data_IF_616489025893
#
_entry.id   IF_616489025893
#
_cell.length_a   1.000
_cell.length_b   1.000
_cell.length_c   1.000
_cell.angle_alpha   90.00
_cell.angle_beta   90.00
_cell.angle_gamma   90.00
#
_symmetry.space_group_name_H-M   'P 1'
#
loop_
_entity.id
_entity.type
_entity.pdbx_description
1 polymer ?
#
# COMPACT_ATOMS: atom_id res chain seq x y z
N UNK A 1 2.78 -13.93 -9.12
CA UNK A 1 1.84 -13.56 -8.47
C UNK A 1 1.84 -13.85 -6.59
N UNK A 2 1.72 -13.26 -5.42
CA UNK A 2 1.83 -13.09 -4.30
C UNK A 2 0.48 -13.40 -3.64
N UNK A 3 0.63 -14.64 -2.84
CA UNK A 3 -0.37 -15.13 -2.09
C UNK A 3 -0.20 -14.90 -0.62
N UNK A 4 -0.91 -14.82 0.42
CA UNK A 4 -1.12 -14.61 2.08
C UNK A 4 0.54 -15.45 2.35
N UNK A 5 0.78 -16.40 1.90
CA UNK A 5 2.38 -17.26 2.35
C UNK A 5 3.40 -17.69 1.39
N UNK A 6 3.29 -17.16 0.43
CA UNK A 6 3.85 -17.48 -0.65
C UNK A 6 4.06 -16.35 -1.94
N UNK A 7 5.19 -16.58 -2.81
CA UNK A 7 4.86 -15.60 -4.09
C UNK A 7 5.20 -17.08 -5.41
N UNK A 8 3.89 -17.17 -6.26
CA UNK A 8 4.15 -18.31 -7.35
C UNK A 8 4.39 -17.57 -8.59
N UNK A 9 4.73 -18.17 -9.79
CA UNK A 9 5.00 -18.00 -11.10
C UNK A 9 3.98 -19.14 -11.70
N UNK A 10 3.43 -18.59 -12.75
CA UNK A 10 3.01 -19.60 -14.39
C UNK A 10 3.82 -18.99 -15.59
N UNK A 11 3.49 -20.30 -16.24
CA UNK A 11 3.98 -19.91 -17.64
C UNK A 11 3.22 -19.49 -18.24
N UNK A 12 3.69 -18.50 -18.86
CA UNK A 12 2.38 -17.59 -19.68
C UNK A 12 3.20 -17.27 -21.11
N UNK A 13 2.16 -17.51 -22.43
CA UNK A 13 2.36 -16.75 -23.49
C UNK A 13 1.38 -15.97 -24.00
N UNK A 14 2.08 -15.34 -24.55
CA UNK A 14 0.59 -13.87 -25.03
C UNK A 14 -0.75 -14.28 -25.52
N UNK A 15 -1.32 -14.00 -25.11
CA UNK A 15 -2.85 -14.31 -25.19
C UNK A 15 -2.89 -15.57 -24.89
N UNK A 16 -2.33 -16.17 -23.97
CA UNK A 16 -3.12 -16.90 -23.16
C UNK A 16 -4.05 -16.61 -22.05
N UNK A 17 -5.01 -17.16 -22.16
CA UNK A 17 -6.16 -17.36 -21.03
C UNK A 17 -6.32 -17.54 -19.98
N UNK A 18 -5.32 -18.71 -19.91
CA UNK A 18 -5.63 -19.81 -18.54
C UNK A 18 -4.00 -20.07 -18.63
N UNK A 19 -3.64 -20.62 -17.09
CA UNK A 19 -2.73 -20.98 -17.07
C UNK A 19 -2.76 -22.43 -17.98
N UNK A 20 -1.10 -22.66 -18.53
CA UNK A 20 -1.18 -24.32 -19.17
C UNK A 20 -0.25 -25.00 -18.18
N UNK A 21 0.28 -24.54 -17.06
CA UNK A 21 1.53 -25.45 -16.10
C UNK A 21 0.50 -25.04 -14.59
N UNK A 22 1.16 -26.06 -13.67
CA UNK A 22 0.59 -25.80 -12.23
C UNK A 22 1.24 -24.71 -12.23
N UNK A 23 1.40 -24.18 -10.84
CA UNK A 23 2.31 -22.68 -10.68
C UNK A 23 3.57 -23.28 -9.61
N UNK A 24 4.72 -22.59 -9.92
CA UNK A 24 5.87 -22.95 -9.75
C UNK A 24 5.98 -21.98 -8.19
N UNK A 25 6.23 -22.64 -7.15
CA UNK A 25 6.49 -21.78 -5.63
C UNK A 25 8.04 -21.38 -5.85
N UNK A 26 7.99 -19.85 -6.02
CA UNK A 26 9.22 -19.28 -5.96
C UNK A 26 9.76 -18.45 -4.56
N UNK A 27 8.60 -18.08 -3.64
CA UNK A 27 8.99 -17.83 -2.60
C UNK A 27 7.80 -18.82 -1.61
N UNK A 28 8.67 -19.60 -0.95
CA UNK A 28 7.82 -21.03 -0.73
C UNK A 28 7.60 -20.33 1.21
N UNK A 29 7.52 -19.09 1.53
CA UNK A 29 7.11 -19.09 2.82
C UNK A 29 7.33 -17.69 2.94
N UNK A 30 5.99 -16.77 3.26
CA UNK A 30 5.58 -15.10 3.75
C UNK A 30 5.38 -15.25 5.10
N UNK A 31 5.26 -14.65 6.24
CA UNK A 31 4.50 -14.40 7.19
C UNK A 31 3.00 -14.16 7.19
N UNK A 32 2.45 -14.80 8.00
CA UNK A 32 0.79 -15.24 8.03
C UNK A 32 0.28 -14.16 9.14
N UNK A 33 -1.01 -13.77 8.71
CA UNK A 33 -2.23 -13.38 9.52
C UNK A 33 -2.21 -11.68 9.15
N UNK A 34 -2.84 -11.33 10.38
CA UNK A 34 -2.78 -9.69 10.47
C UNK A 34 -3.51 -9.47 8.62
N UNK A 35 -2.43 -8.70 8.28
CA UNK A 35 -2.68 -7.80 6.99
C UNK A 35 -2.20 -9.25 6.15
N UNK A 36 -3.71 -9.57 5.18
CA UNK A 36 -3.11 -10.73 4.28
C UNK A 36 -2.86 -10.07 3.01
N UNK A 37 -3.11 -8.92 2.72
CA UNK A 37 -2.47 -8.40 1.22
C UNK A 37 -0.90 -8.30 1.16
N UNK A 38 -0.95 -8.88 -0.21
CA UNK A 38 0.51 -8.72 -0.56
C UNK A 38 0.48 -8.32 -2.01
N UNK A 39 1.44 -7.85 -2.47
CA UNK A 39 1.85 -7.71 -3.49
C UNK A 39 3.57 -7.54 -4.15
N UNK A 40 3.46 -7.55 -5.74
CA UNK A 40 4.93 -7.89 -6.32
C UNK A 40 5.19 -7.13 -7.63
N UNK A 41 6.04 -6.62 -7.25
CA UNK A 41 6.48 -5.31 -8.56
C UNK A 41 8.20 -6.14 -8.77
N UNK A 42 8.53 -5.57 -9.86
CA UNK A 42 10.10 -5.76 -10.13
C UNK A 42 10.85 -4.53 -10.73
N UNK A 43 11.78 -4.58 -10.86
CA UNK A 43 12.61 -3.79 -11.24
C UNK A 43 12.79 -3.49 -12.32
N UNK A 44 12.97 -2.46 -13.39
CA UNK A 44 12.66 -2.10 -14.28
C UNK A 44 13.84 -3.37 -15.21
N UNK A 45 15.08 -3.39 -15.12
CA UNK A 45 16.22 -4.19 -15.58
C UNK A 45 15.51 -6.03 -15.07
N UNK A 46 14.80 -5.94 -14.08
CA UNK A 46 14.53 -7.50 -13.71
C UNK A 46 14.93 -8.61 -12.79
N UNK A 47 16.28 -7.29 -12.08
CA UNK A 47 17.21 -7.95 -11.45
C UNK A 47 16.44 -8.02 -10.24
N UNK A 48 15.89 -7.53 -9.86
CA UNK A 48 15.09 -7.45 -8.30
C UNK A 48 13.18 -7.75 -8.50
N UNK A 49 13.20 -8.60 -7.30
CA UNK A 49 11.89 -8.41 -7.34
C UNK A 49 11.24 -8.71 -5.53
N UNK A 50 10.45 -7.20 -5.82
CA UNK A 50 9.77 -6.86 -4.54
C UNK A 50 8.80 -7.29 -3.90
N UNK A 51 8.53 -7.90 -2.79
CA UNK A 51 7.40 -8.33 -1.88
C UNK A 51 6.46 -7.67 -0.96
N UNK A 52 5.19 -6.79 -0.95
CA UNK A 52 4.99 -5.93 0.61
C UNK A 52 4.54 -7.28 1.36
N UNK A 53 4.59 -7.09 2.35
CA UNK A 53 4.13 -7.75 3.47
C UNK A 53 3.77 -6.57 4.43
N UNK A 54 2.16 -6.60 4.97
CA UNK A 54 1.37 -5.82 6.01
C UNK A 54 1.60 -5.89 7.07
N UNK A 55 1.82 -5.28 8.39
CA UNK A 55 1.85 -5.52 9.78
C UNK A 55 0.87 -6.60 10.00
N UNK A 56 1.23 -7.36 11.07
CA UNK A 56 0.23 -8.57 12.07
C UNK A 56 -0.93 -7.71 12.77
N UNK A 57 -0.49 -6.49 13.49
CA UNK A 57 -1.74 -5.59 14.30
C UNK A 57 -1.50 -4.24 13.84
N UNK A 58 -2.76 -3.85 14.31
CA UNK A 58 -2.47 -2.32 14.23
C UNK A 58 -1.76 -1.57 14.58
N UNK A 59 -1.02 -1.56 15.80
CA UNK A 59 0.18 -0.50 16.25
C UNK A 59 0.87 -1.51 17.07
N UNK A 60 1.42 -2.97 16.59
CA UNK A 60 2.66 -3.44 17.19
C UNK A 60 2.02 -4.20 18.64
N UNK A 61 0.66 -4.66 19.09
CA UNK A 61 0.52 -4.82 20.58
C UNK A 61 0.91 -6.02 20.82
N UNK A 62 1.63 -6.81 19.82
CA UNK A 62 2.32 -8.27 19.93
C UNK A 62 4.18 -7.90 20.34
N UNK A 63 4.44 -6.77 20.07
CA UNK A 63 5.99 -6.35 20.26
C UNK A 63 5.97 -5.75 22.19
N UNK A 64 5.69 -6.65 22.61
CA UNK A 64 5.89 -6.04 23.94
C UNK A 64 7.45 -6.25 24.59
N UNK A 65 8.07 -4.64 24.57
CA UNK A 65 9.28 -4.82 25.86
C UNK A 65 9.44 -4.45 26.79
N UNK A 66 9.44 -5.66 27.70
CA UNK A 66 9.39 -5.50 29.38
C UNK A 66 9.64 -4.24 30.17
N UNK A 67 10.59 -3.23 29.63
CA UNK A 67 11.85 -2.19 29.81
C UNK A 67 11.09 -0.86 30.33
N UNK A 68 9.42 -0.87 30.37
CA UNK A 68 8.95 0.10 30.59
C UNK A 68 7.62 -0.04 31.24
N UNK A 69 6.73 0.47 32.58
CA UNK A 69 5.47 0.66 33.71
C UNK A 69 4.67 0.74 32.93
N UNK A 70 4.72 1.70 31.51
CA UNK A 70 3.47 1.49 30.39
C UNK A 70 3.25 0.22 29.43
N UNK A 71 4.20 0.07 29.41
CA UNK A 71 4.05 -1.57 28.62
C UNK A 71 3.78 -2.89 29.45
N UNK A 72 3.90 -2.69 31.00
CA UNK A 72 2.84 -3.70 31.23
C UNK A 72 1.67 -3.73 31.78
N UNK A 73 1.33 -1.93 31.87
CA UNK A 73 -0.51 -2.25 31.73
C UNK A 73 -0.62 -2.12 30.38
N UNK A 74 0.08 -2.30 29.26
CA UNK A 74 -0.41 -2.67 27.97
C UNK A 74 -0.64 -4.40 27.89
N UNK A 75 0.28 -4.83 28.28
CA UNK A 75 0.29 -6.41 28.41
C UNK A 75 -0.85 -6.71 29.35
N UNK A 76 -1.16 -6.21 30.54
CA UNK A 76 -2.29 -6.69 31.23
C UNK A 76 -3.53 -6.31 31.23
N UNK A 77 -4.01 -5.17 30.40
CA UNK A 77 -4.86 -4.82 29.20
C UNK A 77 -4.97 -5.97 27.59
N UNK A 78 -4.13 -6.35 27.46
CA UNK A 78 -3.92 -7.32 26.29
C UNK A 78 -4.38 -8.97 27.01
N UNK A 79 -3.33 -9.27 27.82
CA UNK A 79 -3.56 -10.55 28.35
C UNK A 79 -5.17 -10.70 29.15
N UNK A 80 -5.99 -9.84 29.43
CA UNK A 80 -7.11 -9.80 29.96
C UNK A 80 -8.25 -9.45 28.48
N UNK A 81 -7.74 -9.02 27.64
CA UNK A 81 -8.86 -9.06 26.43
C UNK A 81 -8.79 -10.37 25.17
N UNK A 82 -7.04 -11.04 25.55
CA UNK A 82 -6.96 -11.97 24.59
C UNK A 82 -6.44 -12.99 24.52
N UNK A 83 -6.21 -13.74 26.35
CA UNK A 83 -5.35 -14.65 26.92
C UNK A 83 -4.23 -15.48 26.31
N UNK A 84 -3.36 -14.63 25.68
CA UNK A 84 -2.33 -15.26 24.62
C UNK A 84 -1.08 -14.33 24.59
N UNK A 85 -0.05 -15.35 25.05
CA UNK A 85 1.30 -14.27 24.84
C UNK A 85 1.75 -14.66 23.08
N UNK A 86 1.79 -14.15 22.42
CA UNK A 86 2.14 -14.12 20.79
C UNK A 86 3.65 -13.72 20.94
N UNK A 87 4.85 -14.70 20.38
CA UNK A 87 5.83 -13.98 20.42
C UNK A 87 6.18 -12.55 19.30
N UNK A 88 7.16 -12.80 18.83
CA UNK A 88 7.69 -11.45 17.61
C UNK A 88 6.91 -11.73 16.26
N UNK A 89 5.33 -11.27 16.58
CA UNK A 89 4.38 -11.81 15.51
C UNK A 89 4.63 -10.32 13.86
N UNK A 90 5.45 -9.61 14.09
CA UNK A 90 5.64 -8.47 13.34
C UNK A 90 7.37 -8.96 12.81
N UNK A 91 7.90 -9.67 12.89
CA UNK A 91 9.04 -9.95 12.10
C UNK A 91 8.92 -10.56 10.76
N UNK A 92 9.75 -9.54 9.76
CA UNK A 92 9.61 -9.13 8.45
C UNK A 92 8.13 -8.82 7.75
N UNK A 93 7.81 -7.71 8.57
CA UNK A 93 6.22 -7.59 8.16
C UNK A 93 6.29 -5.73 8.69
N UNK A 94 5.20 -5.32 8.11
CA UNK A 94 5.38 -3.71 7.70
C UNK A 94 6.29 -3.40 6.94
N UNK A 95 7.28 -4.55 6.04
CA UNK A 95 7.99 -4.60 5.18
C UNK A 95 8.06 -4.45 3.78
N UNK A 96 8.51 -4.03 3.15
CA UNK A 96 8.98 -4.23 1.82
C UNK A 96 10.29 -5.27 1.72
N UNK A 97 9.78 -6.49 1.21
CA UNK A 97 11.37 -7.17 1.32
C UNK A 97 11.71 -7.48 -0.67
N UNK A 98 12.91 -7.62 -0.28
CA UNK A 98 13.41 -7.91 -1.52
C UNK A 98 13.72 -9.51 -1.63
N UNK A 99 13.91 -9.89 -2.92
CA UNK A 99 14.36 -10.94 -3.89
C UNK A 99 15.15 -10.55 -4.74
N UNK A 100 15.68 -11.74 -5.71
CA UNK A 100 15.93 -11.96 -6.69
C UNK A 100 14.96 -12.20 -7.74
N UNK A 101 14.61 -12.84 -9.07
CA UNK A 101 13.38 -12.95 -9.52
C UNK A 101 13.72 -14.48 -9.56
N UNK A 102 14.31 -15.12 -8.70
CA UNK A 102 13.59 -16.51 -8.91
C UNK A 102 13.12 -16.87 -7.05
N UNK A 103 13.54 -16.26 -6.42
CA UNK A 103 12.64 -16.24 -4.84
C UNK A 103 13.66 -16.20 -4.18
N UNK A 104 15.15 -15.96 -3.93
CA UNK A 104 16.15 -15.92 -3.57
C UNK A 104 16.84 -14.92 -2.68
N UNK A 105 17.83 -14.42 -2.06
CA UNK A 105 18.59 -13.63 -1.43
C UNK A 105 17.48 -12.74 -0.58
N UNK A 106 16.73 -13.43 0.39
CA UNK A 106 15.82 -12.55 0.50
C UNK A 106 16.06 -11.62 1.84
N UNK A 107 15.75 -10.57 1.75
CA UNK A 107 16.40 -8.83 2.78
C UNK A 107 15.40 -8.52 2.65
N UNK A 108 14.67 -7.74 4.10
CA UNK A 108 13.94 -6.52 4.26
C UNK A 108 14.98 -5.28 3.14
N UNK A 109 14.35 -4.78 2.22
CA UNK A 109 14.23 -3.65 1.18
C UNK A 109 14.00 -2.35 2.04
N UNK A 110 12.71 -2.11 2.96
CA UNK A 110 12.41 -0.96 3.23
C UNK A 110 11.25 -1.72 4.39
N UNK A 111 11.23 -0.67 5.81
CA UNK A 111 10.46 -0.82 7.00
C UNK A 111 9.76 0.01 7.16
N UNK A 112 8.86 -0.36 8.16
CA UNK A 112 7.77 0.37 8.88
C UNK A 112 6.74 1.49 8.22
N UNK A 113 6.54 0.61 7.46
CA UNK A 113 5.68 0.59 6.06
C UNK A 113 4.23 -0.04 6.63
N UNK A 114 3.22 0.90 7.41
CA UNK A 114 2.72 -0.35 8.38
C UNK A 114 1.68 -1.76 7.29
N UNK A 115 0.98 -1.26 6.05
CA UNK A 115 0.28 -1.78 5.36
C UNK A 115 0.63 -1.40 3.74
N UNK A 116 1.69 -1.97 3.11
CA UNK A 116 1.59 -1.69 1.65
C UNK A 116 0.89 -2.36 0.77
N UNK A 117 -0.30 -1.47 -0.33
CA UNK A 117 -1.07 -2.88 -0.82
C UNK A 117 -0.78 -2.94 -1.65
N UNK A 118 -0.54 -1.71 -2.57
CA UNK A 118 -0.46 -1.56 -4.59
C UNK A 118 0.88 -0.85 -4.42
N UNK A 119 2.00 -1.49 -5.49
CA UNK A 119 3.42 -1.35 -5.95
C UNK A 119 3.41 -0.87 -7.05
N UNK A 120 4.08 0.05 -7.50
CA UNK A 120 4.55 0.81 -8.79
C UNK A 120 5.69 0.93 -9.25
N UNK A 121 6.18 0.25 -10.05
CA UNK A 121 7.90 1.23 -10.69
C UNK A 121 7.65 2.75 -11.33
N UNK A 122 8.09 2.87 -11.12
CA UNK A 122 8.02 4.41 -12.14
C UNK A 122 8.65 4.05 -13.14
N UNK A 123 8.38 3.81 -14.19
CA UNK A 123 9.25 3.55 -15.77
C UNK A 123 9.95 4.60 -16.13
N UNK A 124 10.12 5.84 -15.52
CA UNK A 124 11.38 7.13 -15.94
C UNK A 124 12.45 6.99 -15.19
N UNK A 125 12.22 6.92 -13.71
CA UNK A 125 13.02 7.13 -12.62
C UNK A 125 13.38 5.72 -12.35
N UNK A 126 12.69 4.63 -12.51
CA UNK A 126 12.98 2.85 -11.75
C UNK A 126 12.61 2.83 -10.30
N UNK A 127 12.25 4.16 -10.27
CA UNK A 127 11.86 4.26 -8.33
C UNK A 127 10.76 3.20 -8.10
N UNK A 128 11.03 2.22 -7.05
CA UNK A 128 9.71 1.76 -6.72
C UNK A 128 8.97 2.43 -5.94
N UNK A 129 7.49 2.51 -6.05
CA UNK A 129 6.20 3.08 -5.30
C UNK A 129 5.56 2.89 -4.17
N UNK A 130 4.95 2.87 -3.58
CA UNK A 130 3.98 2.15 -2.76
C UNK A 130 2.74 2.96 -1.97
N UNK A 131 1.57 2.33 -1.87
CA UNK A 131 0.35 2.73 -2.09
C UNK A 131 0.05 2.51 0.06
N UNK A 132 -0.11 3.39 0.78
CA UNK A 132 -0.45 2.45 2.30
C UNK A 132 -1.50 2.65 2.97
N UNK A 133 -1.55 1.84 3.81
CA UNK A 133 -2.95 2.23 4.94
C UNK A 133 -2.01 2.00 6.23
N UNK A 134 -2.38 3.47 6.61
CA UNK A 134 -2.14 3.57 8.34
C UNK A 134 -2.86 2.69 9.17
N UNK A 135 -2.44 2.93 10.62
CA UNK A 135 -2.90 2.69 11.58
C UNK A 135 -4.05 3.70 12.20
N UNK A 136 -5.19 2.68 12.84
CA UNK A 136 -6.65 3.30 13.04
C UNK A 136 -6.84 3.80 14.66
N UNK A 137 -7.52 4.34 15.04
CA UNK A 137 -7.05 5.00 16.40
C UNK A 137 -7.07 6.14 17.24
N UNK A 138 -6.80 6.97 16.15
CA UNK A 138 -6.42 8.83 16.05
C UNK A 138 -7.33 9.19 15.87
N UNK A 139 -8.44 9.16 15.66
CA UNK A 139 -9.65 9.63 15.41
C UNK A 139 -9.89 9.67 13.79
N UNK A 140 -10.86 10.59 12.57
CA UNK A 140 -11.38 10.51 11.73
C UNK A 140 -10.06 11.19 10.65
N UNK A 141 -9.25 11.88 11.16
CA UNK A 141 -8.14 12.42 10.10
C UNK A 141 -6.59 12.53 10.60
N UNK A 142 -6.21 11.35 11.34
CA UNK A 142 -4.90 10.77 11.97
C UNK A 142 -4.73 9.12 12.04
N UNK A 143 -3.65 8.59 11.50
CA UNK A 143 -2.71 9.32 10.59
C UNK A 143 -3.47 9.58 8.81
N UNK A 144 -2.70 9.93 8.11
CA UNK A 144 -3.04 9.79 6.58
C UNK A 144 -2.48 8.69 5.75
N UNK A 145 -3.58 8.09 5.11
CA UNK A 145 -2.62 6.93 4.10
C UNK A 145 -1.88 8.02 3.06
N UNK A 146 -1.39 6.99 2.71
CA UNK A 146 -0.49 7.97 1.99
C UNK A 146 0.47 6.77 0.21
N UNK A 147 0.66 7.73 -0.60
CA UNK A 147 2.01 7.00 -1.81
C UNK A 147 2.93 7.78 -2.03
N UNK A 148 4.02 7.03 -1.50
CA UNK A 148 5.32 7.23 -1.26
C UNK A 148 6.74 6.19 -2.11
N UNK A 149 7.80 6.89 -2.51
CA UNK A 149 9.05 6.32 -3.02
C UNK A 149 9.15 5.31 -2.04
N UNK A 150 9.61 4.01 -2.13
CA UNK A 150 10.12 3.24 -1.27
C UNK A 150 11.67 2.57 -1.66
N UNK A 151 12.50 3.55 -0.42
CA UNK A 151 14.01 3.71 -0.55
C UNK A 151 14.62 2.40 -0.26
N UNK A 152 15.41 2.04 -0.27
CA UNK A 152 16.38 0.84 0.19
C UNK A 152 17.19 1.45 1.85
N UNK A 153 17.02 0.55 2.34
CA UNK A 153 17.39 0.77 3.74
C UNK A 153 16.18 1.71 4.68
N UNK A 154 15.18 2.06 3.68
CA UNK A 154 14.49 3.31 4.48
C UNK A 154 13.44 2.93 5.48
N UNK A 155 13.57 3.74 6.65
CA UNK A 155 12.00 3.54 7.61
C UNK A 155 10.92 4.99 7.33
N UNK A 156 10.18 4.26 7.51
CA UNK A 156 8.86 5.16 7.24
C UNK A 156 8.01 5.08 8.39
N UNK A 157 8.64 4.82 9.94
CA UNK A 157 8.36 5.13 11.31
C UNK A 157 7.29 4.29 11.85
N UNK A 158 6.65 3.48 11.31
CA UNK A 158 5.34 2.71 12.39
C UNK A 158 6.48 1.22 12.33
N UNK A 159 5.88 1.12 13.92
CA UNK A 159 4.89 1.38 14.41
C UNK A 159 5.17 2.85 15.61
N UNK A 160 6.29 2.99 15.54
CA UNK A 160 6.58 4.32 17.08
C UNK A 160 6.34 5.63 16.43
N UNK A 161 6.69 5.98 14.57
CA UNK A 161 6.18 7.08 14.55
C UNK A 161 5.48 7.22 13.22
N UNK A 162 4.54 8.40 12.87
CA UNK A 162 4.22 8.73 11.68
C UNK A 162 4.19 10.21 11.20
N UNK A 163 4.27 10.55 9.90
CA UNK A 163 4.31 11.77 8.94
C UNK A 163 5.87 12.32 10.00
N UNK A 164 6.72 11.32 9.57
CA UNK A 164 8.08 11.50 9.80
C UNK A 164 8.03 11.54 11.31
N UNK A 165 8.51 12.52 12.20
CA UNK A 165 8.94 12.04 13.38
C UNK A 165 7.80 12.70 14.79
N UNK A 166 6.53 12.32 13.91
CA UNK A 166 5.26 12.31 15.27
C UNK A 166 5.24 11.05 16.00
N UNK A 167 5.51 11.08 17.45
CA UNK A 167 5.70 9.75 17.92
C UNK A 167 4.06 9.15 18.04
N UNK A 168 4.39 7.78 17.88
CA UNK A 168 2.50 7.55 18.28
C UNK A 168 2.59 7.30 19.66
N UNK A 169 1.46 8.12 20.43
CA UNK A 169 1.27 8.35 21.59
C UNK A 169 0.90 7.06 22.46
N UNK A 170 0.89 5.74 22.04
CA UNK A 170 0.93 4.21 22.39
C UNK A 170 2.74 3.84 22.36
N UNK A 171 3.60 4.36 22.07
CA UNK A 171 5.23 4.28 21.95
C UNK A 171 5.84 5.16 22.14
N UNK A 172 5.77 6.46 22.85
CA UNK A 172 6.37 7.21 23.55
C UNK A 172 7.75 7.08 23.87
N UNK A 173 9.19 7.77 23.35
CA UNK A 173 10.01 7.06 23.60
C UNK A 173 10.82 5.59 24.05
N UNK A 174 9.86 5.19 23.02
CA UNK A 174 10.35 3.32 23.41
C UNK A 174 11.95 3.89 22.05
N UNK A 175 11.49 4.41 20.90
CA UNK A 175 12.57 4.36 20.00
C UNK A 175 13.14 5.71 19.67
N UNK A 176 13.78 6.35 20.42
CA UNK A 176 14.09 8.08 19.83
C UNK A 176 15.71 7.88 19.11
N UNK A 177 15.93 6.19 18.83
CA UNK A 177 17.50 6.08 18.11
C UNK A 177 16.52 6.44 16.67
N UNK A 178 15.63 6.00 16.26
CA UNK A 178 15.08 6.16 14.76
C UNK A 178 14.24 7.20 14.64
N UNK A 179 13.73 8.40 15.50
CA UNK A 179 13.46 9.50 14.94
C UNK A 179 14.07 10.33 13.91
N UNK A 180 15.51 10.51 14.07
CA UNK A 180 16.06 11.07 12.72
C UNK A 180 16.25 10.33 11.88
N UNK A 181 15.28 9.05 11.44
CA UNK A 181 15.28 8.40 10.57
C UNK A 181 14.81 7.90 9.43
N UNK A 182 13.37 8.69 10.12
CA UNK A 182 11.99 8.33 9.66
C UNK A 182 12.07 9.01 8.53
N UNK A 183 11.63 8.41 7.58
CA UNK A 183 11.08 9.16 6.45
C UNK A 183 9.77 9.77 6.16
N UNK A 184 9.64 10.95 5.75
CA UNK A 184 8.38 11.53 5.40
C UNK A 184 7.95 11.04 3.92
N UNK A 185 6.84 10.47 4.31
CA UNK A 185 5.88 10.26 3.00
C UNK A 185 6.15 11.07 1.89
N UNK A 186 5.57 11.08 0.44
CA UNK A 186 5.72 11.68 -0.40
C UNK A 186 4.34 12.39 -1.08
N UNK A 187 3.52 11.79 -1.36
CA UNK A 187 2.12 12.30 -1.05
C UNK A 187 1.05 11.67 0.06
N UNK A 188 0.72 12.21 0.97
CA UNK A 188 -0.25 12.29 1.82
C UNK A 188 -1.57 12.14 1.44
N UNK A 189 -2.50 11.55 1.69
CA UNK A 189 -3.90 11.04 1.28
C UNK A 189 -4.78 11.20 2.84
N UNK A 190 -6.03 11.71 2.53
CA UNK A 190 -6.83 11.67 3.37
C UNK A 190 -6.94 10.34 4.35
N UNK A 191 -7.09 10.78 5.89
CA UNK A 191 -6.73 9.28 6.26
C UNK A 191 -7.88 8.27 6.14
N UNK A 192 -7.21 7.05 6.64
CA UNK A 192 -9.04 6.24 6.44
C UNK A 192 -9.21 5.77 5.03
N UNK A 193 -8.53 6.56 3.71
CA UNK A 193 -8.67 6.21 2.53
C UNK A 193 -8.89 4.66 1.79
N UNK A 194 -8.05 4.25 2.53
CA UNK A 194 -7.40 3.00 2.22
C UNK A 194 -6.94 2.54 0.92
N UNK A 195 -6.20 3.57 0.74
CA UNK A 195 -5.08 3.10 -0.76
C UNK A 195 -4.76 1.79 -1.10
N UNK A 196 -5.11 1.40 -2.04
CA UNK A 196 -4.80 -0.23 -2.57
C UNK A 196 -4.00 -0.24 -3.71
N UNK A 197 -4.40 -0.47 -5.15
CA UNK A 197 -3.95 -0.95 -5.78
C UNK A 197 -3.29 0.45 -7.06
N UNK A 198 -2.12 0.78 -7.36
CA UNK A 198 -1.96 1.97 -8.17
C UNK A 198 -0.99 1.68 -9.40
N UNK A 199 -1.40 2.38 -10.16
CA UNK A 199 -0.50 2.35 -11.28
C UNK A 199 0.02 4.05 -12.22
N UNK A 200 1.14 4.16 -12.37
CA UNK A 200 1.82 5.16 -13.52
C UNK A 200 1.01 5.24 -14.89
N UNK A 201 0.71 6.21 -14.91
CA UNK A 201 0.09 6.48 -16.20
C UNK A 201 1.58 6.92 -17.14
N UNK A 202 1.33 5.89 -18.51
CA UNK A 202 2.32 6.07 -19.33
C UNK A 202 1.92 6.49 -21.06
N UNK A 203 0.39 6.13 -20.99
CA UNK A 203 -0.35 6.34 -22.21
C UNK A 203 -0.52 7.80 -22.86
N UNK A 204 -1.00 7.73 -24.13
CA UNK A 204 -1.18 8.91 -24.58
C UNK A 204 -2.35 9.19 -24.98
N UNK A 205 -3.79 8.74 -24.73
CA UNK A 205 -5.00 9.07 -24.62
C UNK A 205 -5.48 10.34 -23.89
N UNK A 206 -5.01 10.79 -22.85
CA UNK A 206 -5.13 11.22 -21.61
C UNK A 206 -4.52 12.54 -22.01
N UNK A 207 -4.55 14.25 -21.64
CA UNK A 207 -3.94 15.19 -21.80
C UNK A 207 -2.64 14.80 -21.35
N UNK A 208 -1.59 15.51 -21.85
CA UNK A 208 -0.19 15.28 -21.89
C UNK A 208 0.47 15.17 -20.34
N UNK A 209 -0.36 16.03 -19.56
CA UNK A 209 -0.14 16.48 -17.91
C UNK A 209 -0.59 15.34 -17.23
N UNK A 210 -1.22 14.37 -17.57
CA UNK A 210 -1.44 13.12 -16.86
C UNK A 210 -0.17 12.29 -16.99
N UNK A 211 0.50 12.31 -18.20
CA UNK A 211 1.89 11.34 -18.48
C UNK A 211 2.77 11.32 -17.08
N UNK A 212 3.14 10.13 -16.94
CA UNK A 212 4.12 10.38 -15.41
C UNK A 212 3.68 10.54 -14.06
N UNK A 213 2.33 10.41 -14.34
CA UNK A 213 1.32 10.79 -12.57
C UNK A 213 1.40 9.52 -12.09
N UNK A 214 0.96 9.25 -11.32
CA UNK A 214 0.27 8.10 -10.67
C UNK A 214 -0.81 8.07 -10.24
N UNK A 215 -1.57 6.94 -10.46
CA UNK A 215 -3.44 6.47 -10.01
C UNK A 215 -3.40 5.54 -8.89
N UNK A 216 -4.28 6.10 -7.97
CA UNK A 216 -4.46 4.76 -7.19
C UNK A 216 -6.29 4.77 -6.79
N UNK A 217 -6.18 3.23 -6.66
CA UNK A 217 -7.70 3.31 -5.87
C UNK A 217 -7.68 3.33 -4.54
N UNK A 218 -8.68 4.18 -4.17
CA UNK A 218 -9.20 4.61 -2.61
C UNK A 218 -10.86 3.18 -2.71
N UNK A 219 -10.23 2.52 -1.63
CA UNK A 219 -11.28 1.71 -1.49
C UNK A 219 -12.65 2.38 -0.55
N UNK A 220 -11.99 3.03 0.25
CA UNK A 220 -12.97 3.59 1.45
C UNK A 220 -12.82 3.17 2.69
N UNK A 221 -13.41 3.96 3.88
CA UNK A 221 -13.19 4.12 5.10
C UNK A 221 -13.88 3.12 5.45
N UNK A 222 -14.38 2.67 6.40
CA UNK A 222 -15.00 1.77 7.48
C UNK A 222 -15.11 2.36 8.78
N UNK A 223 -14.36 3.17 9.30
CA UNK A 223 -14.25 4.05 10.34
C UNK A 223 -13.71 5.41 11.25
N UNK A 224 -14.38 6.01 9.79
CA UNK A 224 -15.02 7.60 9.50
C UNK A 224 -16.45 7.86 10.20
N UNK A 225 -16.74 8.78 10.76
CA UNK A 225 -17.82 10.04 10.98
C UNK A 225 -18.39 9.99 9.62
N UNK A 226 -17.76 10.35 8.53
CA UNK A 226 -18.13 10.33 6.90
C UNK A 226 -16.91 9.19 6.11
N UNK A 227 -17.74 8.79 5.23
CA UNK A 227 -17.07 8.21 4.59
C UNK A 227 -15.92 8.74 3.26
N UNK A 228 -15.28 8.32 3.58
CA UNK A 228 -13.83 8.71 2.62
C UNK A 228 -13.35 7.94 1.75
N UNK A 229 -11.85 8.27 0.51
CA UNK A 229 -11.96 6.78 -0.37
C UNK A 229 -12.91 7.16 -1.43
N UNK A 230 -13.11 5.87 -1.71
CA UNK A 230 -14.38 5.96 -2.67
C UNK A 230 -13.91 6.39 -3.82
N UNK A 231 -13.10 6.37 -4.55
CA UNK A 231 -12.62 7.21 -5.80
C UNK A 231 -11.24 6.41 -6.56
N UNK A 232 -11.34 7.22 -7.16
CA UNK A 232 -9.82 6.83 -8.01
C UNK A 232 -8.87 8.51 -7.64
N UNK A 233 -7.89 8.45 -7.45
CA UNK A 233 -7.23 9.62 -7.10
C UNK A 233 -6.36 10.00 -8.34
N UNK A 234 -5.45 10.84 -8.29
CA UNK A 234 -4.41 11.34 -9.24
C UNK A 234 -3.22 11.97 -8.28
N UNK A 235 -2.17 11.23 -8.25
CA UNK A 235 -1.49 11.61 -7.42
C UNK A 235 0.16 12.66 -8.86
N UNK A 236 0.06 13.71 -7.87
CA UNK A 236 0.87 14.75 -8.61
C UNK A 236 1.89 14.32 -9.07
N UNK A 237 3.05 13.99 -10.11
CA UNK A 237 4.29 13.59 -10.50
C UNK A 237 4.68 14.29 -11.27
N UNK A 238 5.63 14.95 -11.61
CA UNK A 238 6.53 15.90 -12.42
C UNK A 238 8.24 15.49 -12.80
N UNK A 239 8.56 15.16 -13.78
CA UNK A 239 9.60 14.75 -14.14
C UNK A 239 10.44 13.50 -13.02
N UNK A 240 9.09 12.65 -12.62
CA UNK A 240 9.88 11.71 -11.56
C UNK A 240 9.94 12.11 -9.94
N UNK A 241 9.41 13.51 -10.10
CA UNK A 241 9.45 13.53 -8.39
C UNK A 241 7.92 14.07 -8.11
N UNK A 242 7.62 13.53 -7.26
CA UNK A 242 6.05 13.76 -6.23
C UNK A 242 5.67 15.39 -5.75
N UNK A 243 4.96 16.21 -6.10
CA UNK A 243 4.96 17.41 -6.08
C UNK A 243 4.44 17.76 -4.16
N UNK A 244 3.47 16.51 -4.01
CA UNK A 244 3.17 16.40 -2.38
C UNK A 244 1.59 16.62 -2.62
N UNK A 245 1.27 16.94 -3.45
CA UNK A 245 -0.30 16.97 -3.90
C UNK A 245 -0.94 15.84 -4.79
N UNK A 246 -2.32 15.60 -4.62
CA UNK A 246 -3.51 14.73 -5.19
C UNK A 246 -4.30 15.62 -5.50
N UNK A 247 -5.32 14.56 -6.72
CA UNK A 247 -6.25 15.40 -7.06
C UNK A 247 -7.52 13.85 -7.63
N UNK A 248 -9.06 14.40 -6.94
CA UNK A 248 -10.20 13.50 -7.35
C UNK A 248 -9.69 13.07 -8.75
N UNK A 249 -10.31 11.65 -9.23
CA UNK A 249 -10.09 11.57 -10.94
C UNK A 249 -11.53 10.63 -11.31
N UNK A 250 -11.87 9.65 -10.56
CA UNK A 250 -12.69 9.25 -10.62
C UNK A 250 -13.55 9.27 -9.41
N UNK A 251 -15.18 9.75 -9.15
CA UNK A 251 -15.95 10.11 -7.86
C UNK A 251 -17.12 9.50 -8.38
N UNK A 252 -17.78 9.94 -7.16
CA UNK A 252 -19.66 9.51 -7.18
C UNK A 252 -20.12 7.89 -7.26
N UNK A 253 -18.93 7.25 -6.15
CA UNK A 253 -19.33 6.02 -5.20
C UNK A 253 -20.40 6.01 -4.20
N UNK A 254 -19.99 7.26 -3.54
CA UNK A 254 -20.89 7.93 -2.00
C UNK A 254 -22.09 8.36 -2.57
N UNK A 255 -22.94 7.70 -1.80
CA UNK A 255 -24.44 7.87 -2.04
C UNK A 255 -24.32 9.08 -0.70
N UNK A 256 -24.73 8.89 0.28
CA UNK A 256 -24.70 9.55 1.31
C UNK A 256 -23.67 8.86 2.51
N UNK A 257 -23.89 9.54 3.71
CA UNK A 257 -22.94 9.80 4.97
C UNK A 257 -23.13 7.62 5.48
N UNK A 258 -24.02 7.44 4.85
CA UNK A 258 -24.03 5.95 5.19
C UNK A 258 -24.32 4.47 4.14
N UNK A 259 -24.04 5.60 2.76
CA UNK A 259 -24.24 4.35 1.81
C UNK A 259 -23.49 4.52 0.91
N UNK A 260 -22.66 3.77 0.47
CA UNK A 260 -21.51 3.64 -1.06
C UNK A 260 -22.15 2.42 -1.78
N UNK A 261 -22.10 2.44 -3.57
CA UNK A 261 -22.38 1.83 -4.16
C UNK A 261 -21.27 0.76 -4.96
N UNK A 262 -19.92 1.40 -4.88
CA UNK A 262 -18.30 1.07 -5.70
C UNK A 262 -17.37 1.40 -4.76
N UNK A 263 -16.32 -0.01 -4.96
CA UNK A 263 -15.39 0.38 -3.80
C UNK A 263 -14.62 -0.26 -4.54
N UNK A 264 -13.26 0.62 -5.58
CA UNK A 264 -12.49 0.70 -6.28
C UNK A 264 -11.14 -0.10 -5.63
N UNK A 265 -10.53 -0.85 -6.20
CA UNK A 265 -9.86 -2.16 -5.67
C UNK A 265 -8.43 -1.80 -6.44
N UNK A 266 -8.42 -2.57 -7.61
CA UNK A 266 -7.46 -2.67 -8.77
C UNK A 266 -7.33 -1.53 -9.86
N UNK A 267 -6.44 -0.87 -9.91
CA UNK A 267 -6.11 0.15 -11.46
C UNK A 267 -5.27 -0.52 -11.92
N UNK A 268 -5.47 -0.51 -13.66
CA UNK A 268 -4.31 -0.95 -14.31
C UNK A 268 -4.53 0.15 -15.85
N UNK A 269 -3.45 0.12 -16.60
CA UNK A 269 -3.66 0.36 -17.84
C UNK A 269 -3.68 0.23 -18.87
N UNK A 270 -5.06 -0.37 -19.81
CA UNK A 270 -4.67 -0.60 -20.79
C UNK A 270 -3.84 -0.13 -22.24
N UNK A 271 -3.73 -1.04 -23.25
CA UNK A 271 -3.08 -1.01 -24.88
C UNK A 271 -3.40 0.49 -25.13
N UNK A 272 -4.69 0.57 -24.97
CA UNK A 272 -5.07 1.97 -25.97
C UNK A 272 -5.04 3.17 -25.04
N UNK A 273 -4.44 3.19 -23.90
CA UNK A 273 -3.94 4.45 -23.27
C UNK A 273 -5.26 4.41 -22.53
N UNK A 274 -6.46 3.84 -22.20
CA UNK A 274 -7.52 4.06 -21.49
C UNK A 274 -6.93 3.30 -19.63
N UNK A 275 -7.20 3.97 -18.69
CA UNK A 275 -7.41 3.48 -17.41
C UNK A 275 -8.55 2.29 -17.13
N UNK A 276 -8.31 1.09 -16.60
CA UNK A 276 -9.54 0.20 -16.01
C UNK A 276 -9.06 0.18 -14.27
N UNK A 277 -10.46 0.34 -13.65
CA UNK A 277 -10.18 -0.23 -12.27
C UNK A 277 -11.12 -1.73 -12.11
N UNK A 278 -10.96 -1.93 -11.32
CA UNK A 278 -11.80 -3.08 -10.15
C UNK A 278 -12.73 -2.53 -9.41
N UNK A 279 -13.97 -2.89 -9.12
CA UNK A 279 -15.49 -2.48 -8.18
C UNK A 279 -15.66 -4.17 -7.65
N UNK A 280 -15.18 -4.08 -6.40
CA UNK A 280 -15.63 -5.15 -5.38
C UNK A 280 -16.94 -5.49 -4.87
N UNK A 281 -17.81 -4.16 -4.93
CA UNK A 281 -18.32 -3.56 -4.40
C UNK A 281 -19.64 -3.81 -5.37
N UNK A 282 -19.82 -4.14 -6.09
CA UNK A 282 -20.30 -4.20 -7.68
C UNK A 282 -19.33 -5.73 -8.30
N UNK A 283 -18.48 -6.30 -8.12
CA UNK A 283 -17.95 -7.16 -9.27
C UNK A 283 -18.08 -6.45 -10.52
N UNK A 284 -17.35 -5.15 -10.52
CA UNK A 284 -17.60 -4.78 -12.12
C UNK A 284 -16.23 -4.04 -12.42
N UNK A 285 -15.54 -4.01 -13.46
CA UNK A 285 -14.39 -3.70 -13.93
C UNK A 285 -15.11 -2.35 -14.85
N UNK A 286 -14.40 -1.03 -14.54
CA UNK A 286 -14.60 -0.41 -15.17
C UNK A 286 -13.15 0.33 -16.19
N UNK A 287 -13.99 1.16 -17.11
CA UNK A 287 -12.87 1.74 -18.19
C UNK A 287 -13.27 3.02 -18.29
N UNK A 288 -12.37 3.66 -18.38
CA UNK A 288 -12.05 5.28 -18.20
C UNK A 288 -11.43 5.61 -19.49
N UNK A 289 -11.66 6.87 -20.40
CA UNK A 289 -11.43 6.73 -21.66
C UNK A 289 -11.71 8.46 -21.91
N UNK A 290 -10.24 9.05 -22.34
CA UNK A 290 -10.24 10.68 -22.64
C UNK A 290 -10.87 10.89 -24.59
N UNK A 291 -12.30 11.18 -24.40
CA UNK A 291 -12.62 11.43 -25.95
C UNK A 291 -11.96 13.06 -26.84
N UNK A 292 -11.40 13.66 -25.95
CA UNK A 292 -11.36 14.58 -26.27
C UNK A 292 -12.22 16.30 -26.23
N UNK A 293 -12.02 17.43 -26.23
CA UNK A 293 -13.13 18.43 -26.32
C UNK A 293 -13.60 18.51 -28.00
N UNK A 294 -14.93 17.53 -28.37
CA UNK A 294 -15.59 18.43 -29.28
C UNK A 294 -15.48 19.85 -29.21
N UNK A 295 -14.76 20.38 -30.37
CA UNK A 295 -15.30 21.49 -30.56
C UNK A 295 -16.11 21.57 -30.95
N UNK A 296 -17.36 22.22 -30.28
CA UNK A 296 -18.74 22.67 -30.98
C UNK A 296 -18.31 23.30 -31.60
#
# INVERSE_FOLDING_TARGET
>A
MANTNSVVRFRYRNGDLKASTEPEVIVPKLPQGGHESRDVAFSLDNTKMFVSVGSESNDAESTINFSSPRQWVRFLRRWIKKGSFAGNDEFERADVLLFDPNGEGRRIYASGIRNCVGMAVNSATGDLWCSTNERDGFGDNLPPDYITRVREGGFYGWPWYYIGTHEDPLHIGERPDLKSKVIVPDILIQAHSASLQMTFYTGNQFPTEYNGNVFAAEHGSWNRSKPTGYKIIRGIVKDGDPSGEYEDFVTGFVVDDARVWGRPVGIAQAKDGSLLFSDDGNGTIWSVSYEGRHSQ
#
